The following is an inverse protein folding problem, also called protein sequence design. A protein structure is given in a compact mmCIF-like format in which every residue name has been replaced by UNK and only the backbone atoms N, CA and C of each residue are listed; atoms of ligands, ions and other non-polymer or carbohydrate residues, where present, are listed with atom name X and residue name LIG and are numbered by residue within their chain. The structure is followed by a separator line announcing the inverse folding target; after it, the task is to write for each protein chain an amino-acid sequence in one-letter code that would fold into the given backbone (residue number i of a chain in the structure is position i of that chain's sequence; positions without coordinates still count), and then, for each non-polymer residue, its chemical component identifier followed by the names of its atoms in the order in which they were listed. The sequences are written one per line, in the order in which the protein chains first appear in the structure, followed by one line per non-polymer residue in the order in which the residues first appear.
data_IF_981106795042
#
_entry.id   IF_981106795042
#
_cell.length_a   1.000
_cell.length_b   1.000
_cell.length_c   1.000
_cell.angle_alpha   90.00
_cell.angle_beta   90.00
_cell.angle_gamma   90.00
#
_symmetry.space_group_name_H-M   'P 1'
#
loop_
_entity.id
_entity.type
_entity.pdbx_description
1 polymer ?
#
# COMPACT_ATOMS: atom_id res chain seq x y z
N UNK A 1 -9.99 -5.26 1.57
CA UNK A 1 -9.51 -6.62 3.06
C UNK A 1 -11.11 -6.33 3.71
N UNK A 2 -12.27 -7.19 3.31
CA UNK A 2 -13.55 -6.59 3.92
C UNK A 2 -14.29 -7.53 4.47
N UNK A 3 -13.52 -8.10 5.52
CA UNK A 3 -13.63 -8.90 6.63
C UNK A 3 -13.58 -8.63 8.02
N UNK A 4 -12.47 -7.17 8.50
CA UNK A 4 -13.17 -7.11 9.98
C UNK A 4 -13.87 -5.81 10.31
N UNK A 5 -14.57 -5.83 11.63
CA UNK A 5 -15.30 -4.95 12.13
C UNK A 5 -14.33 -3.83 12.83
N UNK A 6 -15.31 -2.99 12.75
CA UNK A 6 -14.68 -1.41 13.42
C UNK A 6 -16.03 -0.79 14.48
N UNK A 7 -15.86 -0.90 15.42
CA UNK A 7 -17.30 -0.12 16.26
C UNK A 7 -15.96 1.36 16.54
N UNK A 8 -16.48 2.13 16.46
CA UNK A 8 -15.74 3.63 16.97
C UNK A 8 -17.01 4.88 17.69
N UNK A 9 -16.33 5.61 18.37
CA UNK A 9 -17.34 6.34 19.24
C UNK A 9 -16.00 7.67 19.42
N UNK A 10 -16.39 8.50 20.38
CA UNK A 10 -15.34 9.62 20.34
C UNK A 10 -14.63 9.31 20.84
N UNK A 11 -13.28 9.38 20.57
CA UNK A 11 -12.32 9.39 21.12
C UNK A 11 -11.60 7.99 21.25
N UNK A 12 -12.50 7.02 20.57
CA UNK A 12 -11.84 5.39 20.68
C UNK A 12 -12.28 4.58 19.64
N UNK A 13 -12.10 3.32 19.58
CA UNK A 13 -12.36 2.72 18.38
C UNK A 13 -11.75 1.00 18.82
N UNK A 14 -12.36 0.14 18.60
CA UNK A 14 -12.48 -1.72 18.68
C UNK A 14 -12.54 -1.83 16.80
N UNK A 15 -11.69 -3.03 17.18
CA UNK A 15 -11.17 -3.75 15.70
C UNK A 15 -11.45 -4.25 15.97
N UNK A 16 -12.48 -5.57 15.72
CA UNK A 16 -12.04 -7.29 15.61
C UNK A 16 -11.77 -7.56 13.73
N UNK A 17 -10.60 -8.15 13.62
CA UNK A 17 -9.87 -8.75 12.97
C UNK A 17 -10.53 -10.06 12.33
N UNK A 18 -10.25 -10.17 11.15
CA UNK A 18 -10.87 -11.52 10.35
C UNK A 18 -10.63 -12.85 11.14
N UNK A 19 -9.55 -12.88 11.74
CA UNK A 19 -8.95 -13.79 12.08
C UNK A 19 -9.50 -13.97 13.32
N UNK A 20 -10.34 -15.18 13.45
CA UNK A 20 -10.77 -15.65 15.06
C UNK A 20 -10.08 -15.48 16.12
N UNK A 21 -9.11 -15.69 15.69
CA UNK A 21 -7.95 -16.22 17.10
C UNK A 21 -6.77 -14.86 17.32
N UNK A 22 -7.26 -13.65 16.93
CA UNK A 22 -6.74 -12.74 17.09
C UNK A 22 -7.54 -11.81 18.39
N UNK A 23 -7.01 -11.58 18.71
CA UNK A 23 -7.19 -10.40 20.21
C UNK A 23 -8.29 -9.26 20.11
N UNK A 24 -9.26 -9.14 20.29
CA UNK A 24 -9.83 -7.59 20.07
C UNK A 24 -9.30 -6.23 19.84
N UNK A 25 -8.98 -5.89 19.83
CA UNK A 25 -7.75 -4.56 19.71
C UNK A 25 -9.11 -3.22 20.01
N UNK A 26 -8.46 -2.66 21.30
CA UNK A 26 -9.33 -1.13 21.93
C UNK A 26 -7.90 0.05 21.50
N UNK A 27 -8.45 0.66 20.32
CA UNK A 27 -7.58 1.75 20.45
C UNK A 27 -8.16 2.97 20.98
N UNK A 28 -7.85 3.97 22.33
CA UNK A 28 -8.02 5.06 22.77
C UNK A 28 -7.19 6.28 22.71
N UNK A 29 -8.15 7.47 21.93
CA UNK A 29 -7.10 8.87 21.65
C UNK A 29 -6.04 8.90 23.08
N UNK A 30 -5.31 9.29 22.70
CA UNK A 30 -4.58 9.70 23.45
C UNK A 30 -4.59 11.51 24.45
N UNK A 31 -5.70 12.32 23.90
CA UNK A 31 -6.44 13.39 24.33
C UNK A 31 -7.71 12.78 25.30
N UNK A 32 -8.03 11.89 24.97
CA UNK A 32 -9.26 10.49 25.81
C UNK A 32 -8.65 10.00 26.65
N UNK A 33 -7.44 9.40 26.81
CA UNK A 33 -6.50 8.27 27.66
C UNK A 33 -6.98 8.34 28.98
N UNK A 34 -7.38 9.51 29.64
CA UNK A 34 -7.96 9.30 31.01
C UNK A 34 -9.51 9.21 31.19
N UNK A 35 -10.35 9.23 30.26
CA UNK A 35 -11.63 10.37 30.21
C UNK A 35 -12.54 9.07 29.57
N UNK A 36 -11.35 8.45 28.75
CA UNK A 36 -12.56 7.54 28.14
C UNK A 36 -13.27 6.27 28.22
N UNK A 37 -14.57 6.23 27.97
CA UNK A 37 -15.75 5.04 28.75
C UNK A 37 -14.86 3.85 27.96
N UNK A 38 -14.16 3.54 27.20
CA UNK A 38 -13.22 2.03 27.05
C UNK A 38 -12.45 1.82 28.56
N UNK A 39 -11.85 2.50 29.05
CA UNK A 39 -11.38 2.11 30.52
C UNK A 39 -12.34 1.44 31.26
N UNK A 40 -13.60 1.81 31.66
CA UNK A 40 -14.18 0.76 32.00
C UNK A 40 -14.48 -0.64 31.39
N UNK A 41 -13.94 -1.66 32.32
CA UNK A 41 -14.25 -3.02 31.62
C UNK A 41 -15.28 -3.36 31.72
N UNK A 42 -16.16 -3.38 32.45
CA UNK A 42 -17.70 -3.70 31.77
C UNK A 42 -18.21 -3.19 30.44
N UNK A 43 -18.12 -2.18 30.36
CA UNK A 43 -18.50 -1.10 29.47
C UNK A 43 -17.89 -1.65 27.50
N UNK A 44 -16.79 -2.08 27.84
CA UNK A 44 -15.77 -2.14 27.01
C UNK A 44 -15.80 -3.86 26.94
N UNK A 45 -16.08 -4.49 27.66
CA UNK A 45 -16.44 -6.27 27.79
C UNK A 45 -17.41 -5.89 26.70
N UNK A 46 -19.31 -4.90 27.35
CA UNK A 46 -19.82 -5.50 26.64
C UNK A 46 -19.90 -4.47 25.14
N UNK A 47 -19.26 -3.94 24.74
CA UNK A 47 -18.79 -3.03 23.69
C UNK A 47 -18.11 -3.87 22.39
N UNK A 48 -17.74 -5.14 23.25
CA UNK A 48 -16.54 -6.29 22.47
C UNK A 48 -17.92 -6.94 22.09
N UNK A 49 -18.54 -7.53 23.12
CA UNK A 49 -19.77 -8.53 22.82
C UNK A 49 -20.57 -7.79 21.20
N UNK A 50 -21.19 -6.54 21.53
CA UNK A 50 -22.06 -6.15 19.96
C UNK A 50 -21.39 -6.41 18.92
N UNK A 51 -20.00 -5.83 19.19
CA UNK A 51 -18.55 -5.88 18.13
C UNK A 51 -19.02 -7.24 17.11
N UNK A 52 -18.82 -8.61 18.05
CA UNK A 52 -18.35 -9.66 18.11
C UNK A 52 -19.82 -10.27 17.18
N UNK A 53 -21.00 -10.20 18.24
CA UNK A 53 -22.24 -10.58 17.33
C UNK A 53 -22.08 -9.80 16.00
N UNK A 54 -21.69 -9.09 15.80
CA UNK A 54 -21.84 -8.17 13.94
C UNK A 54 -20.83 -8.76 13.25
N UNK A 55 -19.62 -9.26 13.97
CA UNK A 55 -19.07 -9.85 13.02
C UNK A 55 -18.96 -11.38 12.52
N UNK A 56 -20.53 -12.19 13.22
CA UNK A 56 -20.99 -13.22 12.96
C UNK A 56 -21.55 -13.09 12.02
N UNK A 57 -22.55 -11.71 11.42
CA UNK A 57 -22.80 -11.40 10.22
C UNK A 57 -22.22 -11.24 9.31
N UNK A 58 -21.04 -10.64 9.29
CA UNK A 58 -20.04 -10.52 8.20
C UNK A 58 -19.45 -11.72 7.93
N UNK A 59 -19.10 -13.06 8.71
CA UNK A 59 -18.49 -13.82 8.45
C UNK A 59 -19.81 -14.75 7.52
N UNK A 60 -20.94 -15.40 8.10
CA UNK A 60 -22.00 -15.40 7.54
C UNK A 60 -22.14 -15.17 6.29
N UNK A 61 -22.51 -14.16 6.04
CA UNK A 61 -22.08 -13.21 4.39
C UNK A 61 -20.85 -13.84 3.58
N UNK A 62 -19.61 -13.59 4.16
CA UNK A 62 -18.47 -14.26 3.44
C UNK A 62 -18.64 -15.50 3.29
N UNK A 63 -19.13 -16.60 4.21
CA UNK A 63 -19.24 -18.23 4.17
C UNK A 63 -20.38 -18.50 2.96
N UNK A 64 -21.65 -17.14 2.88
CA UNK A 64 -22.57 -17.62 1.65
C UNK A 64 -21.68 -18.17 0.28
N UNK A 65 -20.66 -17.40 0.05
CA UNK A 65 -20.19 -17.75 -1.56
C UNK A 65 -18.81 -18.68 -1.49
N UNK A 66 -18.60 -19.42 -0.18
CA UNK A 66 -17.85 -20.52 0.09
C UNK A 66 -18.84 -21.84 -0.36
N UNK A 67 -17.63 -22.93 -0.89
CA UNK A 67 -18.13 -24.38 -0.79
C UNK A 67 -18.42 -24.58 0.76
N UNK A 68 -20.02 -25.12 0.65
CA UNK A 68 -20.19 -25.95 1.83
C UNK A 68 -19.23 -26.60 2.81
N UNK A 69 -18.08 -27.55 1.57
CA UNK A 69 -17.56 -27.89 2.62
C UNK A 69 -15.97 -27.23 3.15
N UNK A 70 -15.83 -26.10 2.76
CA UNK A 70 -14.91 -24.99 3.59
C UNK A 70 -15.35 -24.59 5.02
N UNK A 71 -16.68 -24.76 5.38
CA UNK A 71 -16.96 -24.81 6.67
C UNK A 71 -17.70 -25.66 7.45
N UNK A 72 -18.03 -26.78 6.68
CA UNK A 72 -18.35 -27.97 7.39
C UNK A 72 -17.51 -29.27 6.97
N UNK A 73 -16.39 -29.66 7.81
CA UNK A 73 -15.88 -30.96 7.30
C UNK A 73 -16.86 -32.47 7.26
N UNK A 74 -16.56 -33.71 6.80
CA UNK A 74 -17.25 -34.50 7.06
C UNK A 74 -17.09 -35.52 7.46
N UNK A 75 -16.98 -36.74 7.65
CA UNK A 75 -17.01 -37.47 9.02
C UNK A 75 -15.52 -38.12 9.39
N UNK A 76 -14.49 -37.72 8.09
CA UNK A 76 -13.34 -38.11 7.80
C UNK A 76 -12.42 -36.57 8.53
N UNK A 77 -13.31 -35.68 8.32
CA UNK A 77 -12.63 -34.50 8.82
C UNK A 77 -12.04 -33.59 7.51
N UNK A 78 -12.28 -33.78 6.52
CA UNK A 78 -12.16 -33.19 4.94
C UNK A 78 -12.66 -32.03 5.01
N UNK A 79 -12.15 -31.44 4.83
CA UNK A 79 -12.95 -29.92 4.05
C UNK A 79 -11.96 -29.53 2.55
N UNK A 80 -13.09 -28.45 1.97
CA UNK A 80 -12.19 -28.17 0.81
C UNK A 80 -11.95 -26.56 1.01
N UNK A 81 -10.50 -26.10 -0.06
CA UNK A 81 -10.11 -24.55 0.23
C UNK A 81 -11.38 -23.42 -0.43
N UNK A 82 -11.13 -22.40 0.28
CA UNK A 82 -12.71 -21.89 -0.16
C UNK A 82 -12.20 -21.06 -1.30
N UNK A 83 -11.46 -20.95 -1.68
CA UNK A 83 -10.91 -19.70 -3.08
C UNK A 83 -10.25 -20.34 -4.33
N UNK A 84 -9.24 -21.65 -3.71
CA UNK A 84 -8.23 -22.29 -4.69
C UNK A 84 -8.73 -23.32 -5.09
N UNK A 85 -8.94 -23.83 -6.18
CA UNK A 85 -9.30 -25.28 -6.61
C UNK A 85 -8.13 -26.22 -6.12
N UNK A 86 -8.40 -26.64 -5.22
CA UNK A 86 -7.99 -27.87 -4.67
C UNK A 86 -8.46 -29.14 -4.38
N UNK A 87 -7.92 -30.17 -3.74
CA UNK A 87 -8.24 -31.23 -3.68
C UNK A 87 -9.08 -31.24 -2.13
N UNK A 88 -9.78 -32.25 -1.57
CA UNK A 88 -10.62 -32.04 -0.30
C UNK A 88 -9.15 -32.77 0.58
N UNK A 89 -8.65 -32.41 1.47
CA UNK A 89 -7.88 -32.75 2.16
C UNK A 89 -8.42 -32.61 3.74
N UNK A 90 -8.05 -33.78 4.50
CA UNK A 90 -8.54 -33.58 6.11
C UNK A 90 -7.20 -33.06 7.00
N UNK A 91 -6.05 -32.70 6.34
CA UNK A 91 -4.82 -32.12 6.57
C UNK A 91 -3.99 -30.99 5.39
N UNK A 92 -3.96 -29.77 5.93
CA UNK A 92 -3.46 -28.33 5.67
C UNK A 92 -1.98 -27.95 6.07
N UNK A 93 -1.58 -27.27 5.53
CA UNK A 93 -0.27 -26.87 5.88
C UNK A 93 -0.32 -25.28 6.00
N UNK A 94 0.54 -24.71 6.53
CA UNK A 94 0.97 -23.16 6.48
C UNK A 94 1.90 -22.74 5.87
N UNK A 95 1.84 -22.46 5.00
CA UNK A 95 3.80 -21.60 4.12
C UNK A 95 4.41 -21.00 4.72
N UNK A 96 3.93 -20.08 5.87
CA UNK A 96 4.52 -19.50 6.69
C UNK A 96 5.19 -20.00 7.92
N UNK A 97 5.22 -21.24 8.66
CA UNK A 97 5.48 -21.32 9.74
C UNK A 97 5.50 -23.00 10.00
N UNK A 98 4.99 -23.77 8.79
CA UNK A 98 5.55 -25.06 8.54
C UNK A 98 4.10 -25.75 9.64
N UNK A 99 3.06 -25.12 10.12
CA UNK A 99 1.96 -25.62 11.16
C UNK A 99 1.36 -26.92 10.30
N UNK A 100 1.20 -28.00 10.64
CA UNK A 100 0.15 -29.31 9.95
C UNK A 100 -1.18 -28.42 10.81
N UNK A 101 -2.33 -28.42 10.49
CA UNK A 101 -3.93 -28.13 10.82
C UNK A 101 -4.83 -29.05 10.56
N UNK A 102 -5.76 -30.20 11.08
CA UNK A 102 -6.49 -30.73 11.10
C UNK A 102 -7.45 -29.69 9.97
N UNK A 103 -8.12 -30.72 9.12
CA UNK A 103 -9.69 -29.94 8.55
C UNK A 103 -10.63 -29.78 9.03
N UNK A 104 -11.03 -29.99 10.29
CA UNK A 104 -11.22 -29.45 11.54
C UNK A 104 -11.33 -28.06 12.10
N UNK A 105 -9.81 -27.95 12.24
CA UNK A 105 -9.34 -27.36 13.25
C UNK A 105 -9.36 -25.73 12.17
N UNK A 106 -8.64 -26.04 10.59
CA UNK A 106 -8.61 -24.85 9.70
C UNK A 106 -10.39 -24.33 9.41
N UNK A 107 -11.40 -25.43 9.41
CA UNK A 107 -12.71 -24.58 9.07
C UNK A 107 -13.11 -23.70 10.37
N UNK A 108 -12.43 -24.26 11.39
CA UNK A 108 -13.06 -23.80 12.99
C UNK A 108 -12.26 -22.32 12.83
N UNK A 109 -11.19 -21.97 12.67
CA UNK A 109 -10.25 -21.09 12.68
C UNK A 109 -10.79 -20.03 10.96
N UNK A 110 -11.33 -20.37 10.38
CA UNK A 110 -11.89 -19.64 8.97
C UNK A 110 -11.03 -19.69 8.31
N UNK A 111 -9.79 -20.61 8.03
CA UNK A 111 -8.68 -20.88 7.40
C UNK A 111 -7.97 -19.86 7.54
N UNK A 112 -7.88 -19.50 8.64
CA UNK A 112 -6.52 -18.59 9.18
C UNK A 112 -5.16 -20.05 9.45
N UNK A 113 -3.99 -19.69 9.61
CA UNK A 113 -3.38 -20.34 10.64
C UNK A 113 -3.62 -19.98 12.06
N UNK A 114 -3.89 -21.38 13.05
CA UNK A 114 -3.82 -21.26 13.93
C UNK A 114 -1.99 -20.77 14.70
N UNK A 115 -1.14 -21.23 14.53
CA UNK A 115 0.27 -21.08 14.55
C UNK A 115 0.56 -19.47 14.49
N UNK A 116 0.33 -18.70 13.41
CA UNK A 116 1.18 -17.65 13.14
C UNK A 116 -0.11 -16.29 12.23
N UNK A 117 -1.39 -17.03 12.24
CA UNK A 117 -2.44 -16.19 11.79
C UNK A 117 -2.13 -16.11 10.16
N UNK A 118 -1.52 -16.82 9.44
CA UNK A 118 -1.43 -16.31 8.04
C UNK A 118 -2.74 -16.77 7.21
N UNK A 119 -3.25 -16.14 6.37
CA UNK A 119 -4.49 -16.11 5.33
C UNK A 119 -4.70 -17.39 4.31
N UNK A 120 -6.08 -17.30 4.27
CA UNK A 120 -6.22 -18.93 3.81
C UNK A 120 -5.41 -19.23 2.45
N UNK A 121 -5.19 -17.77 1.36
CA UNK A 121 -4.35 -18.25 0.13
C UNK A 121 -2.57 -18.74 0.56
N UNK A 122 -2.17 -18.51 1.98
CA UNK A 122 -1.20 -19.70 2.45
C UNK A 122 -1.37 -20.46 3.55
N UNK A 123 -2.21 -21.27 2.57
CA UNK A 123 -2.86 -22.45 3.66
C UNK A 123 -3.14 -23.80 2.54
N UNK A 124 -2.47 -24.65 2.44
CA UNK A 124 -2.10 -25.60 1.47
C UNK A 124 -2.52 -27.25 1.57
N UNK A 125 -2.68 -28.17 0.70
CA UNK A 125 -3.09 -29.29 1.07
C UNK A 125 -2.20 -30.18 1.49
N UNK A 126 -0.19 -30.04 0.99
CA UNK A 126 1.28 -30.36 1.16
C UNK A 126 1.45 -29.37 1.32
N UNK A 127 2.76 -29.89 1.86
CA UNK A 127 3.58 -29.15 2.10
C UNK A 127 4.68 -29.01 0.81
N UNK A 128 4.67 -28.65 -0.02
CA UNK A 128 5.28 -28.70 -1.40
C UNK A 128 6.65 -27.74 -1.48
N UNK A 129 6.59 -26.69 -0.65
CA UNK A 129 8.07 -26.19 -0.13
C UNK A 129 9.36 -27.35 0.54
N UNK A 130 8.65 -27.54 1.65
CA UNK A 130 9.67 -28.17 2.44
C UNK A 130 9.78 -29.75 1.20
N UNK A 131 11.60 -29.56 1.29
CA UNK A 131 12.92 -30.48 0.61
C UNK A 131 12.70 -31.53 1.40
N UNK A 132 13.06 -32.96 0.96
CA UNK A 132 13.38 -34.08 1.94
C UNK A 132 14.24 -34.11 2.64
N UNK A 133 15.23 -32.99 2.87
CA UNK A 133 16.05 -32.76 4.11
C UNK A 133 15.28 -31.40 5.52
N UNK A 134 14.61 -30.97 4.78
CA UNK A 134 13.97 -29.68 5.95
C UNK A 134 12.81 -30.49 7.01
N UNK A 135 12.72 -29.87 7.81
CA UNK A 135 11.86 -29.94 9.07
C UNK A 135 10.78 -30.85 8.43
N UNK A 136 10.04 -31.68 9.07
CA UNK A 136 8.61 -31.59 9.10
C UNK A 136 7.59 -30.80 9.65
N UNK A 137 6.27 -30.78 9.04
CA UNK A 137 5.46 -29.91 9.46
C UNK A 137 5.07 -30.71 10.90
N UNK A 138 4.36 -29.43 12.14
CA UNK A 138 4.27 -29.22 13.27
C UNK A 138 3.00 -28.95 13.35
N UNK A 139 2.36 -30.36 14.28
CA UNK A 139 1.13 -30.18 14.44
C UNK A 139 0.73 -28.63 15.19
N UNK A 140 0.07 -28.27 14.88
CA UNK A 140 -0.50 -26.61 15.26
C UNK A 140 -1.02 -26.95 16.95
N UNK A 141 -0.65 -26.16 18.00
CA UNK A 141 -0.92 -25.96 19.03
C UNK A 141 -2.35 -25.28 19.43
N UNK A 142 -3.63 -26.38 19.05
CA UNK A 142 -4.71 -25.46 19.24
C UNK A 142 -4.86 -24.90 21.22
N UNK A 143 -4.95 -22.94 20.93
CA UNK A 143 -5.70 -22.81 22.67
C UNK A 143 -6.95 -23.58 22.95
N UNK A 144 -7.05 -23.64 24.21
CA UNK A 144 -8.13 -24.62 24.73
C UNK A 144 -9.24 -23.83 24.40
N UNK A 145 -10.13 -24.83 23.89
CA UNK A 145 -11.82 -24.35 23.34
C UNK A 145 -12.39 -23.09 24.86
N UNK A 146 -12.76 -22.20 24.51
CA UNK A 146 -13.51 -21.18 25.40
C UNK A 146 -12.43 -20.13 26.40
N UNK A 147 -11.05 -20.17 25.53
CA UNK A 147 -10.36 -19.04 26.40
C UNK A 147 -10.07 -18.08 25.77
N UNK A 148 -10.99 -16.92 26.85
CA UNK A 148 -11.40 -15.92 25.62
C UNK A 148 -10.31 -15.01 25.82
N UNK A 149 -10.06 -14.51 24.55
CA UNK A 149 -8.37 -13.53 24.20
C UNK A 149 -8.90 -12.34 25.25
N UNK A 150 -7.86 -12.07 25.90
CA UNK A 150 -8.20 -10.26 26.37
C UNK A 150 -7.54 -9.30 25.50
N UNK A 151 -8.71 -8.43 25.54
CA UNK A 151 -8.32 -7.39 24.47
C UNK A 151 -6.76 -6.67 24.37
N UNK A 152 -6.45 -6.64 23.16
CA UNK A 152 -5.44 -5.38 23.49
C UNK A 152 -5.56 -3.95 23.57
N UNK A 153 -5.26 -3.12 24.90
CA UNK A 153 -5.92 -1.52 24.79
C UNK A 153 -4.92 -0.91 24.79
N UNK A 154 -4.77 -0.38 23.82
CA UNK A 154 -3.90 0.71 23.11
C UNK A 154 -4.02 2.38 23.16
N UNK A 155 -3.55 3.04 23.69
CA UNK A 155 -3.17 4.81 23.80
C UNK A 155 -2.58 5.22 22.39
N UNK A 156 -3.26 5.41 21.40
CA UNK A 156 -3.01 6.10 20.11
C UNK A 156 -3.14 7.72 20.17
N UNK A 157 -2.24 8.30 19.54
CA UNK A 157 -2.36 9.54 18.90
C UNK A 157 -2.83 9.54 17.27
N UNK A 158 -3.92 9.43 16.94
CA UNK A 158 -4.96 9.72 15.85
C UNK A 158 -4.41 10.81 15.06
N UNK A 159 -3.51 11.73 15.27
CA UNK A 159 -3.19 12.17 14.12
C UNK A 159 -2.83 11.71 12.86
N UNK A 160 -2.73 12.37 11.94
CA UNK A 160 -1.84 12.30 10.80
C UNK A 160 -0.36 12.07 10.92
N UNK A 161 0.34 11.23 10.47
CA UNK A 161 1.62 11.36 10.61
C UNK A 161 2.58 11.79 9.08
N UNK A 162 2.74 13.09 9.06
CA UNK A 162 3.36 13.29 7.59
C UNK A 162 5.10 12.87 8.14
N UNK A 163 5.30 11.86 7.16
CA UNK A 163 7.02 11.41 7.12
C UNK A 163 7.44 11.55 5.80
N UNK A 164 7.82 12.63 5.62
CA UNK A 164 8.52 12.90 4.16
C UNK A 164 9.74 12.00 3.88
N UNK A 165 8.85 11.49 2.62
CA UNK A 165 10.61 10.44 1.91
C UNK A 165 11.13 11.46 0.93
N UNK A 166 12.31 11.04 0.25
CA UNK A 166 13.16 11.44 -0.65
C UNK A 166 11.95 11.51 -2.11
N UNK A 167 11.19 10.37 -2.32
CA UNK A 167 10.14 10.33 -3.30
C UNK A 167 8.58 11.43 -3.02
N UNK A 168 8.65 11.77 -2.11
CA UNK A 168 7.52 12.56 -1.80
C UNK A 168 7.79 14.16 -1.92
N UNK A 169 9.38 14.41 -1.48
CA UNK A 169 9.81 15.34 -1.83
C UNK A 169 10.06 15.57 -3.41
N UNK A 170 10.09 14.76 -3.77
CA UNK A 170 10.94 14.92 -5.43
C UNK A 170 9.52 15.61 -6.15
N UNK A 171 8.43 14.84 -5.70
CA UNK A 171 7.17 15.03 -6.07
C UNK A 171 6.64 16.08 -5.90
N UNK A 172 6.90 16.66 -5.01
CA UNK A 172 6.38 18.57 -4.71
C UNK A 172 7.19 19.30 -4.98
N UNK A 173 8.71 19.08 -5.36
CA UNK A 173 9.39 19.88 -6.02
C UNK A 173 8.58 20.04 -7.76
N UNK A 174 9.16 18.70 -7.92
CA UNK A 174 8.58 18.75 -9.62
C UNK A 174 6.95 19.69 -10.07
N UNK A 175 5.91 19.22 -9.12
CA UNK A 175 4.47 19.18 -9.13
C UNK A 175 4.89 21.06 -9.39
N UNK A 176 5.78 22.07 -8.35
CA UNK A 176 5.87 23.20 -8.17
C UNK A 176 6.97 23.74 -9.46
N UNK A 177 7.71 22.77 -10.08
CA UNK A 177 7.98 22.98 -11.53
C UNK A 177 6.90 23.18 -12.69
N UNK A 178 6.38 22.37 -12.60
CA UNK A 178 5.54 22.76 -13.65
C UNK A 178 4.48 24.04 -13.95
N UNK A 179 4.51 24.12 -12.37
CA UNK A 179 3.57 25.47 -11.99
C UNK A 179 4.05 26.40 -12.68
N UNK A 180 5.28 26.87 -12.14
CA UNK A 180 6.66 27.86 -13.00
C UNK A 180 6.99 27.71 -14.37
N UNK A 181 6.25 26.26 -14.66
CA UNK A 181 6.56 26.64 -16.54
C UNK A 181 5.40 27.33 -17.37
N UNK A 182 6.00 27.81 -18.48
CA UNK A 182 4.79 29.07 -18.77
C UNK A 182 4.61 28.98 -20.29
N UNK A 183 5.61 27.51 -21.08
CA UNK A 183 5.34 27.12 -22.57
C UNK A 183 5.78 25.71 -22.33
N UNK A 184 5.53 25.34 -23.42
CA UNK A 184 5.76 24.08 -23.86
C UNK A 184 7.21 23.16 -23.57
N UNK A 185 8.41 23.84 -23.83
CA UNK A 185 9.71 23.82 -23.40
C UNK A 185 9.93 23.58 -22.21
N UNK A 186 9.65 24.90 -20.51
CA UNK A 186 9.47 24.87 -19.83
C UNK A 186 9.27 23.53 -18.87
N UNK A 187 7.82 23.40 -19.35
CA UNK A 187 7.27 22.09 -18.99
C UNK A 187 8.36 20.45 -19.20
N UNK A 188 8.65 20.37 -20.62
CA UNK A 188 9.80 19.65 -20.45
C UNK A 188 10.71 19.60 -19.76
N UNK A 189 11.42 20.84 -19.30
CA UNK A 189 12.29 21.09 -18.79
C UNK A 189 11.78 20.60 -17.15
N UNK A 190 10.96 21.22 -16.39
CA UNK A 190 10.46 20.51 -15.23
C UNK A 190 9.90 18.91 -15.60
N UNK A 191 9.91 17.96 -16.23
CA UNK A 191 9.72 16.93 -16.83
C UNK A 191 10.91 16.34 -16.39
N UNK A 192 11.82 16.79 -16.98
CA UNK A 192 13.06 16.52 -17.32
C UNK A 192 14.45 16.51 -16.42
N UNK A 193 13.86 17.94 -14.90
CA UNK A 193 14.99 17.84 -14.34
C UNK A 193 14.97 16.84 -13.55
N UNK A 194 16.46 16.87 -13.21
CA UNK A 194 17.14 15.75 -12.21
C UNK A 194 16.87 16.22 -10.90
N UNK A 195 16.30 15.81 -10.59
CA UNK A 195 15.99 16.41 -8.86
C UNK A 195 16.83 14.88 -7.75
N UNK A 196 17.78 15.80 -7.30
CA UNK A 196 18.33 14.75 -6.10
C UNK A 196 18.04 15.10 -4.53
N UNK A 197 18.18 14.66 -3.89
CA UNK A 197 17.06 15.20 -2.63
C UNK A 197 18.34 14.12 -1.62
N UNK A 198 18.87 14.94 -0.61
CA UNK A 198 19.60 14.01 0.29
C UNK A 198 19.37 13.50 1.61
N UNK A 199 19.76 12.91 2.47
CA UNK A 199 19.59 12.18 3.78
C UNK A 199 18.68 13.39 4.67
N UNK A 200 18.86 14.33 4.58
CA UNK A 200 18.46 15.49 5.53
C UNK A 200 17.02 16.18 4.63
N UNK A 201 16.76 16.20 3.40
CA UNK A 201 15.75 16.47 2.35
C UNK A 201 16.46 17.57 1.89
N UNK A 202 17.31 18.16 1.67
CA UNK A 202 17.64 18.53 0.85
C UNK A 202 17.55 18.97 -0.90
N UNK A 203 17.70 19.58 -1.41
CA UNK A 203 17.59 19.01 -2.63
C UNK A 203 18.33 20.08 -4.13
N UNK A 204 18.66 19.57 -4.43
CA UNK A 204 19.52 19.87 -5.83
C UNK A 204 18.73 20.04 -7.14
N UNK A 205 18.01 20.87 -7.95
CA UNK A 205 17.55 20.91 -9.16
C UNK A 205 18.49 21.24 -10.35
N UNK A 206 19.20 20.31 -11.18
CA UNK A 206 19.26 20.16 -12.24
C UNK A 206 18.81 20.71 -13.95
N UNK A 207 19.00 21.67 -14.10
CA UNK A 207 17.95 21.96 -15.57
C UNK A 207 19.04 21.60 -17.01
N UNK A 208 18.31 21.34 -17.61
CA UNK A 208 18.77 21.56 -18.90
C UNK A 208 18.50 23.02 -19.75
N UNK A 209 19.54 23.73 -20.23
CA UNK A 209 19.37 25.05 -20.31
C UNK A 209 18.86 25.69 -21.31
N UNK A 210 18.49 24.22 -22.67
CA UNK A 210 17.38 24.16 -24.01
C UNK A 210 16.18 24.75 -23.44
N UNK A 211 15.61 23.78 -22.15
CA UNK A 211 14.67 23.95 -21.63
C UNK A 211 13.96 24.44 -20.80
N UNK A 212 14.82 24.78 -19.93
CA UNK A 212 14.66 25.76 -18.70
C UNK A 212 15.80 26.87 -19.27
N UNK A 213 15.25 27.90 -19.11
CA UNK A 213 16.30 29.49 -19.21
C UNK A 213 16.96 29.77 -17.89
N UNK A 214 18.20 29.69 -17.76
CA UNK A 214 18.79 29.89 -16.63
C UNK A 214 18.77 31.05 -16.24
N UNK A 215 18.29 32.52 -16.20
CA UNK A 215 17.97 33.09 -15.51
C UNK A 215 17.14 33.39 -14.89
N UNK A 216 15.92 32.63 -15.23
CA UNK A 216 14.63 31.73 -14.52
C UNK A 216 14.81 30.75 -13.48
N UNK A 217 14.37 31.91 -12.31
CA UNK A 217 14.25 31.28 -11.17
C UNK A 217 12.68 30.40 -11.03
N UNK A 218 12.82 28.87 -10.71
CA UNK A 218 11.71 28.60 -10.30
C UNK A 218 11.03 28.43 -9.13
N UNK A 219 10.45 29.56 -8.64
CA UNK A 219 9.89 30.48 -7.69
C UNK A 219 8.90 29.86 -6.63
N UNK A 220 7.79 28.77 -7.47
CA UNK A 220 7.15 27.95 -6.79
C UNK A 220 7.46 26.90 -5.84
N UNK A 221 8.79 26.45 -6.99
CA UNK A 221 9.90 25.49 -6.22
C UNK A 221 10.53 25.98 -5.21
N UNK A 222 10.98 27.30 -5.34
CA UNK A 222 11.74 27.84 -4.06
C UNK A 222 10.79 27.69 -2.68
N UNK A 223 9.48 28.10 -2.85
CA UNK A 223 8.50 28.54 -1.91
C UNK A 223 7.96 27.03 -1.10
N UNK A 224 7.93 25.62 -2.17
CA UNK A 224 7.97 24.78 -1.60
C UNK A 224 8.74 24.45 -0.98
N UNK A 225 10.39 24.70 -0.84
CA UNK A 225 11.06 24.40 -0.49
C UNK A 225 11.40 24.77 0.80
N UNK A 226 11.27 26.05 0.95
CA UNK A 226 11.00 27.01 1.89
C UNK A 226 9.52 26.56 2.91
N UNK A 227 8.48 26.06 2.64
CA UNK A 227 7.19 25.55 3.09
C UNK A 227 7.67 24.30 4.02
N UNK A 228 8.63 23.57 3.57
CA UNK A 228 8.91 22.04 3.86
C UNK A 228 10.10 22.71 4.88
N UNK A 229 11.09 23.34 4.76
CA UNK A 229 12.46 23.78 5.39
C UNK A 229 13.13 23.38 4.99
N UNK A 230 13.31 22.76 3.67
CA UNK A 230 14.43 22.10 3.39
C UNK A 230 15.53 23.30 2.57
N UNK A 231 17.13 23.38 2.15
CA UNK A 231 17.47 23.85 1.50
C UNK A 231 17.21 23.30 -0.06
N UNK A 232 17.52 24.04 -1.16
CA UNK A 232 17.20 24.02 -2.75
C UNK A 232 18.32 24.54 -3.19
N UNK A 233 19.15 23.94 -4.10
CA UNK A 233 20.37 24.70 -4.88
C UNK A 233 19.89 24.25 -6.61
N UNK A 234 20.43 25.35 -7.32
CA UNK A 234 20.04 25.16 -9.25
C UNK A 234 21.46 24.79 -9.29
N UNK A 235 21.30 23.86 -10.25
CA UNK A 235 22.54 23.27 -11.15
C UNK A 235 21.78 23.44 -12.92
N UNK A 236 23.10 23.61 -13.68
CA UNK A 236 22.84 23.49 -15.39
C UNK A 236 23.14 22.95 -15.42
N UNK A 237 22.79 21.53 -16.11
CA UNK A 237 23.16 20.66 -16.80
C UNK A 237 23.07 20.36 -18.13
N UNK A 238 24.28 20.41 -18.73
CA UNK A 238 24.52 20.27 -20.30
C UNK A 238 24.42 18.85 -21.16
N UNK A 239 23.63 18.58 -21.33
CA UNK A 239 23.10 16.89 -22.23
C UNK A 239 22.50 17.43 -23.90
N UNK A 240 21.94 15.84 -24.46
CA UNK A 240 21.82 16.06 -25.73
C UNK A 240 20.32 15.89 -25.00
N UNK A 241 19.51 17.23 -25.49
CA UNK A 241 17.81 17.07 -25.37
C UNK A 241 17.53 16.41 -26.45
N UNK A 242 16.33 15.39 -25.60
CA UNK A 242 15.92 14.39 -26.57
C UNK A 242 14.73 15.00 -27.52
N UNK A 243 14.84 16.25 -27.49
CA UNK A 243 13.50 16.85 -28.25
C UNK A 243 13.77 18.27 -28.60
N UNK A 244 14.83 19.07 -28.69
CA UNK A 244 14.56 20.48 -28.44
C UNK A 244 15.10 21.52 -30.06
N UNK A 245 14.12 22.29 -30.19
CA UNK A 245 14.11 22.70 -31.41
C UNK A 245 14.19 24.27 -31.02
N UNK A 246 15.36 24.88 -31.33
CA UNK A 246 15.94 26.57 -31.52
C UNK A 246 14.77 27.09 -31.30
N UNK A 247 14.18 27.85 -30.22
CA UNK A 247 12.96 29.24 -30.52
C UNK A 247 11.72 28.42 -30.63
N UNK A 248 11.37 27.04 -30.99
CA UNK A 248 9.96 26.39 -30.97
C UNK A 248 8.97 26.20 -30.24
N UNK A 249 9.90 25.39 -29.44
CA UNK A 249 9.11 25.88 -27.71
C UNK A 249 8.85 26.31 -27.14
N UNK A 250 9.12 27.51 -27.42
CA UNK A 250 8.71 28.75 -26.56
C UNK A 250 7.14 29.67 -27.46
N UNK A 251 6.84 29.23 -28.65
CA UNK A 251 5.56 29.55 -29.69
C UNK A 251 4.59 28.85 -29.02
N UNK A 252 4.41 28.28 -28.25
CA UNK A 252 3.53 27.51 -28.14
C UNK A 252 2.85 26.96 -26.48
N UNK A 253 1.99 26.97 -26.09
CA UNK A 253 1.51 26.61 -24.64
C UNK A 253 0.87 25.15 -24.56
N UNK A 254 1.08 24.20 -26.04
CA UNK A 254 0.31 23.11 -26.04
C UNK A 254 1.14 22.47 -26.63
N UNK A 255 1.39 21.17 -26.33
CA UNK A 255 2.50 20.24 -26.34
C UNK A 255 2.16 18.86 -27.73
N UNK A 256 0.88 19.53 -27.75
CA UNK A 256 0.58 18.83 -28.91
C UNK A 256 0.57 19.70 -30.46
N UNK A 257 0.66 21.17 -30.20
CA UNK A 257 1.30 21.64 -31.40
C UNK A 257 2.92 21.83 -31.05
N UNK A 258 3.61 21.99 -30.57
CA UNK A 258 4.78 22.07 -30.16
C UNK A 258 5.34 20.60 -31.07
N UNK A 259 4.59 19.14 -30.37
CA UNK A 259 4.93 18.22 -31.47
C UNK A 259 5.08 18.44 -32.86
N UNK A 260 3.57 19.02 -33.47
CA UNK A 260 3.30 19.25 -34.58
C UNK A 260 4.36 20.04 -35.78
N UNK A 261 4.85 20.98 -35.00
CA UNK A 261 6.05 22.14 -35.60
C UNK A 261 7.33 21.92 -35.23
N UNK A 262 7.91 20.79 -34.04
CA UNK A 262 9.10 20.29 -34.31
C UNK A 262 8.98 18.69 -35.71
N UNK A 263 8.10 18.49 -35.43
CA UNK A 263 8.11 16.99 -36.43
C UNK A 263 8.25 18.19 -37.97
N UNK A 264 7.77 19.09 -38.09
CA UNK A 264 7.64 19.38 -39.36
C UNK A 264 9.08 20.35 -39.37
N UNK A 265 9.79 20.67 -38.37
CA UNK A 265 10.53 21.32 -38.48
C UNK A 265 12.04 20.42 -39.32
N UNK A 266 11.75 19.45 -38.11
CA UNK A 266 12.59 18.22 -38.26
C UNK A 266 12.44 17.88 -39.97
N UNK A 267 11.33 17.30 -40.69
CA UNK A 267 10.71 17.04 -41.90
C UNK A 267 11.75 17.94 -42.60
N UNK A 268 11.66 19.62 -42.76
CA UNK A 268 12.08 20.78 -43.38
C UNK A 268 13.25 20.82 -43.25
N UNK A 269 14.51 20.68 -42.47
CA UNK A 269 15.19 20.88 -41.62
C UNK A 269 16.48 20.15 -41.03
N UNK A 270 15.77 18.97 -40.58
CA UNK A 270 16.51 17.65 -40.44
C UNK A 270 16.52 16.74 -41.03
N UNK A 271 17.81 15.65 -40.22
CA UNK A 271 17.95 14.73 -40.66
C UNK A 271 16.66 13.42 -40.23
N UNK A 272 15.90 12.88 -41.14
CA UNK A 272 14.82 12.27 -40.37
C UNK A 272 15.39 10.89 -40.77
N UNK A 273 15.06 9.78 -39.99
CA UNK A 273 15.90 8.13 -40.67
C UNK A 273 14.18 8.10 -40.35
N UNK A 274 13.31 7.69 -41.51
CA UNK A 274 12.05 7.12 -41.65
C UNK A 274 12.20 5.41 -40.55
N UNK A 275 11.36 5.30 -39.52
CA UNK A 275 11.43 4.26 -39.38
C UNK A 275 10.75 3.47 -40.40
N UNK A 276 11.05 2.34 -40.86
CA UNK A 276 10.87 1.45 -41.78
C UNK A 276 9.29 0.38 -41.10
N UNK A 277 7.86 1.10 -42.13
CA UNK A 277 7.13 0.39 -41.52
C UNK A 277 6.72 -0.63 -41.51
N UNK A 278 8.33 -1.44 -41.81
CA UNK A 278 7.88 -3.45 -41.82
C UNK A 278 8.77 -3.96 -40.80
N UNK A 279 8.46 -4.06 -39.90
CA UNK A 279 8.58 -4.51 -38.59
C UNK A 279 7.16 -4.71 -37.35
#
# INVERSE_FOLDING_TARGET
MFGNVHMEGDGWRIVLLENPSTAPRVEIDIKQSQNSPMNDRMLREEAIGIAEEFMQSVKARRFADWPRRATKPDAEGKVRHPFLEMEESNLWYCLHCDAEITGRQIAGSHWHCLGCGASPINIFPEAFWLGPNEGKPVPVQVRAEGQEVEPIVSIVDPRPRLDLSKDQVTHLIRAALFEDATNASERMGAGLAEIWVDDDLDVVISFEDRYWPEEKEPTAAIDVAAVLGIELELEVMWSDPLFAWPGLATVTQSTADYTRMMLDAYRSHGIVEERNKDQ
#
